data_IF_339605740213
#
_entry.id   IF_339605740213
#
_cell.length_a   1.000
_cell.length_b   1.000
_cell.length_c   1.000
_cell.angle_alpha   90.00
_cell.angle_beta   90.00
_cell.angle_gamma   90.00
#
_symmetry.space_group_name_H-M   'P 1'
#
loop_
_entity.id
_entity.type
_entity.pdbx_description
1 polymer ?
#
# COMPACT_ATOMS: atom_id res chain seq x y z
N UNK A 1 42.06 -8.13 -1.23
CA UNK A 1 41.15 -8.39 -1.85
C UNK A 1 39.50 -9.47 -1.03
N UNK A 2 39.48 -9.85 -0.36
CA UNK A 2 38.54 -10.39 0.38
C UNK A 2 37.66 -9.42 1.24
N UNK A 3 38.47 -8.29 1.79
CA UNK A 3 37.81 -7.19 2.90
C UNK A 3 36.86 -6.40 1.73
N UNK A 4 37.05 -6.46 0.52
CA UNK A 4 36.25 -5.62 -0.55
C UNK A 4 35.26 -6.08 -1.00
N UNK A 5 35.07 -7.82 -1.47
CA UNK A 5 33.99 -8.09 -1.58
C UNK A 5 32.82 -8.27 -0.84
N UNK A 6 33.49 -8.56 0.21
CA UNK A 6 32.71 -9.01 1.62
C UNK A 6 31.86 -7.39 2.20
N UNK A 7 32.36 -6.69 2.08
CA UNK A 7 31.75 -5.14 1.93
C UNK A 7 30.86 -5.01 0.97
N UNK A 8 30.91 -5.66 -0.27
CA UNK A 8 30.18 -5.01 -1.71
C UNK A 8 28.82 -6.37 -1.44
N UNK A 9 29.04 -7.77 -1.07
CA UNK A 9 27.73 -8.69 -0.35
C UNK A 9 27.30 -8.29 0.60
N UNK A 10 27.47 -7.12 1.35
CA UNK A 10 26.75 -6.54 2.57
C UNK A 10 25.77 -5.32 2.54
N UNK A 11 26.53 -4.53 0.93
CA UNK A 11 25.97 -3.79 0.66
C UNK A 11 24.41 -4.32 0.22
N UNK A 12 24.81 -4.91 -0.96
CA UNK A 12 23.53 -5.75 -2.21
C UNK A 12 22.20 -6.69 -1.03
N UNK A 13 22.93 -7.27 0.42
CA UNK A 13 22.09 -7.99 1.30
C UNK A 13 21.45 -6.57 1.82
N UNK A 14 22.20 -5.68 2.43
CA UNK A 14 20.83 -4.91 3.15
C UNK A 14 20.06 -3.99 2.06
N UNK A 15 20.64 -3.90 0.71
CA UNK A 15 19.63 -3.06 -0.50
C UNK A 15 18.31 -3.84 -0.73
N UNK A 16 18.87 -5.16 -0.93
CA UNK A 16 17.65 -6.42 -0.76
C UNK A 16 16.63 -6.22 0.25
N UNK A 17 17.37 -6.44 1.42
CA UNK A 17 16.32 -6.30 3.29
C UNK A 17 15.68 -5.09 2.78
N UNK A 18 16.10 -3.94 2.05
CA UNK A 18 15.21 -2.50 1.77
C UNK A 18 14.48 -2.81 1.07
N UNK A 19 14.83 -2.99 -0.06
CA UNK A 19 13.38 -3.57 -1.01
C UNK A 19 12.59 -4.52 -0.73
N UNK A 20 12.91 -5.40 0.21
CA UNK A 20 11.67 -6.46 0.79
C UNK A 20 10.70 -5.50 1.56
N UNK A 21 11.39 -4.92 2.61
CA UNK A 21 10.22 -3.97 3.45
C UNK A 21 9.53 -2.90 3.14
N UNK A 22 10.12 -2.17 2.00
CA UNK A 22 9.25 -1.42 0.83
C UNK A 22 8.05 -2.27 0.38
N UNK A 23 8.31 -3.24 -0.39
CA UNK A 23 8.07 -4.18 -1.03
C UNK A 23 6.39 -4.89 -0.09
N UNK A 24 6.95 -5.15 1.25
CA UNK A 24 5.89 -5.37 2.40
C UNK A 24 5.02 -4.26 2.90
N UNK A 25 5.73 -2.99 3.02
CA UNK A 25 5.08 -2.22 3.60
C UNK A 25 4.06 -1.31 2.22
N UNK A 26 4.20 -1.45 0.79
CA UNK A 26 3.16 -1.36 -0.19
C UNK A 26 2.10 -2.50 -0.09
N UNK A 27 2.54 -3.70 0.36
CA UNK A 27 1.47 -4.57 0.19
C UNK A 27 0.37 -4.21 1.33
N UNK A 28 0.77 -3.98 2.40
CA UNK A 28 -0.17 -3.30 3.47
C UNK A 28 -0.97 -2.25 3.20
N UNK A 29 -0.29 -1.65 2.34
CA UNK A 29 -1.21 -0.25 2.17
C UNK A 29 -1.91 -0.96 0.93
N UNK A 30 -2.04 -1.30 0.49
CA UNK A 30 -3.20 -2.18 -0.73
C UNK A 30 -3.45 -3.27 -0.39
N UNK A 31 -3.48 -3.80 0.72
CA UNK A 31 -4.17 -4.56 1.84
C UNK A 31 -5.65 -4.07 2.32
N UNK A 32 -5.32 -2.88 2.65
CA UNK A 32 -5.66 -1.57 3.70
C UNK A 32 -6.91 -1.35 2.41
N UNK A 33 -6.29 -0.89 1.34
CA UNK A 33 -7.32 -0.07 0.85
C UNK A 33 -8.49 -1.04 0.27
N UNK A 34 -7.74 -2.47 -0.09
CA UNK A 34 -8.57 -3.65 -0.83
C UNK A 34 -9.86 -4.16 0.74
N UNK A 35 -9.64 -3.66 1.64
CA UNK A 35 -10.72 -3.50 2.89
C UNK A 35 -11.61 -2.76 2.77
N UNK A 36 -10.93 -1.44 2.46
CA UNK A 36 -12.14 -0.06 2.03
C UNK A 36 -12.87 -0.27 1.10
N UNK A 37 -12.37 -0.86 0.07
CA UNK A 37 -12.94 -1.14 -1.38
C UNK A 37 -14.16 -2.50 -1.03
N UNK A 38 -14.07 -3.60 -0.42
CA UNK A 38 -15.09 -4.22 -0.05
C UNK A 38 -15.68 -4.14 0.68
N UNK A 39 -15.86 -3.33 1.79
CA UNK A 39 -16.95 -2.80 3.06
C UNK A 39 -17.71 -1.22 2.39
N UNK A 40 -17.29 -0.70 1.27
CA UNK A 40 -17.83 0.46 0.57
C UNK A 40 -19.09 -0.31 -0.28
N UNK A 41 -18.41 -1.33 -0.81
CA UNK A 41 -19.09 -2.17 -2.05
C UNK A 41 -20.42 -3.08 -1.32
N UNK A 42 -19.66 -3.78 0.16
CA UNK A 42 -20.48 -4.33 0.96
C UNK A 42 -22.40 -3.34 1.37
N UNK A 43 -21.81 -2.16 1.64
CA UNK A 43 -22.56 -1.23 2.22
C UNK A 43 -23.14 -0.38 1.07
N UNK A 44 -23.00 -0.10 0.23
CA UNK A 44 -24.03 -0.11 -1.58
C UNK A 44 -24.65 -1.05 -1.75
N UNK A 45 -24.30 -2.27 -1.61
CA UNK A 45 -25.30 -3.54 -1.71
C UNK A 45 -25.77 -4.08 -1.23
N UNK A 46 -26.21 -3.35 0.02
CA UNK A 46 -26.99 -3.22 1.69
C UNK A 46 -27.61 -2.23 1.51
N UNK A 47 -27.90 -1.57 0.29
CA UNK A 47 -29.16 -0.35 -0.19
C UNK A 47 -30.02 -0.04 0.74
N UNK A 48 -30.49 -1.02 1.73
CA UNK A 48 -31.52 -0.64 2.89
C UNK A 48 -31.04 0.34 3.78
N UNK A 49 -29.56 0.39 3.99
CA UNK A 49 -28.98 1.36 4.54
C UNK A 49 -28.41 2.47 4.28
N UNK A 50 -28.15 2.60 3.28
CA UNK A 50 -27.00 3.81 2.43
C UNK A 50 -28.17 5.42 2.47
N UNK A 51 -27.49 6.25 3.49
CA UNK A 51 -27.98 7.46 3.37
C UNK A 51 -26.94 8.82 2.99
N UNK A 52 -27.31 9.47 1.93
CA UNK A 52 -26.47 10.57 1.95
C UNK A 52 -24.82 10.73 3.14
N UNK A 53 -25.46 10.87 4.11
CA UNK A 53 -24.19 10.54 4.92
C UNK A 53 -23.41 9.64 5.43
N UNK A 54 -24.02 8.55 5.07
CA UNK A 54 -23.33 7.30 4.99
C UNK A 54 -22.65 6.91 3.86
N UNK A 55 -22.57 7.28 2.86
CA UNK A 55 -21.85 7.47 1.11
C UNK A 55 -20.77 8.85 1.73
N UNK A 56 -21.15 9.69 1.84
CA UNK A 56 -19.91 10.53 2.18
C UNK A 56 -18.69 10.00 3.18
N UNK A 57 -18.90 9.17 4.61
CA UNK A 57 -18.34 8.52 5.35
C UNK A 57 -17.19 7.72 4.31
N UNK A 58 -18.23 6.73 3.42
CA UNK A 58 -17.82 5.64 2.57
C UNK A 58 -16.49 6.17 1.80
N UNK A 59 -16.93 7.02 1.00
CA UNK A 59 -16.34 7.88 0.11
C UNK A 59 -14.60 8.62 0.55
N UNK A 60 -15.15 9.39 1.97
CA UNK A 60 -14.23 9.74 2.87
C UNK A 60 -12.93 8.61 3.26
N UNK A 61 -13.40 7.23 3.64
CA UNK A 61 -12.64 6.71 4.14
C UNK A 61 -12.04 5.77 3.09
N UNK A 62 -12.40 5.31 2.04
CA UNK A 62 -11.90 5.00 0.99
C UNK A 62 -10.57 6.15 0.22
N UNK A 63 -10.69 7.16 0.62
CA UNK A 63 -9.61 8.24 -0.09
C UNK A 63 -8.65 8.22 0.83
N UNK A 64 -8.77 8.41 2.70
CA UNK A 64 -8.15 7.94 3.33
C UNK A 64 -7.31 6.83 3.12
N UNK A 65 -7.79 5.66 2.48
CA UNK A 65 -7.62 4.54 2.77
C UNK A 65 -6.26 4.47 1.47
N UNK A 66 -6.58 5.33 0.01
CA UNK A 66 -5.99 5.10 -0.82
C UNK A 66 -4.64 5.86 -1.38
N UNK A 67 -4.76 7.25 -0.01
CA UNK A 67 -3.65 8.43 0.48
C UNK A 67 -2.23 7.90 0.28
N UNK A 68 -2.15 6.81 0.86
CA UNK A 68 -0.66 5.92 1.27
C UNK A 68 -0.27 5.89 0.11
N UNK A 69 -1.07 4.78 -0.63
CA UNK A 69 -0.65 3.96 -1.83
C UNK A 69 -0.34 5.31 -2.93
N UNK A 70 -0.70 5.97 -3.02
CA UNK A 70 -0.41 7.09 -3.96
C UNK A 70 0.67 8.14 -3.50
N UNK A 71 0.99 8.01 -2.14
CA UNK A 71 2.02 8.70 -2.01
C UNK A 71 3.20 7.64 -1.85
N UNK A 72 3.27 6.39 -1.62
CA UNK A 72 4.17 5.58 -2.17
C UNK A 72 4.58 6.16 -3.39
N UNK A 73 6.07 6.01 -3.47
CA UNK A 73 6.34 6.56 -4.96
C UNK A 73 6.65 5.48 -5.95
N UNK A 74 4.98 5.12 -6.63
CA UNK A 74 5.02 3.80 -7.24
C UNK A 74 5.48 3.68 -8.54
N UNK A 75 6.68 4.85 -8.94
CA UNK A 75 7.14 4.96 -10.03
C UNK A 75 7.86 3.64 -10.49
N UNK A 76 7.60 3.03 -11.41
CA UNK A 76 8.69 1.54 -12.05
C UNK A 76 10.27 2.45 -12.11
N UNK A 77 10.95 1.98 -11.04
CA UNK A 77 12.61 1.82 -11.23
C UNK A 77 12.37 2.06 -12.66
N UNK A 78 13.06 3.08 -13.37
CA UNK A 78 13.68 3.02 -14.59
C UNK A 78 14.78 2.01 -15.04
N UNK A 79 14.25 1.19 -15.91
CA UNK A 79 15.40 -0.16 -16.30
C UNK A 79 16.88 0.37 -16.93
#
# INVERSE_FOLDING_TARGET
MAKQRSKELALTENELVIARDELDGLKDMIYVLSCAVEDVRSDIDSASRATRETLQDDLRWLIESAEPVIASDLRPRPT
#
